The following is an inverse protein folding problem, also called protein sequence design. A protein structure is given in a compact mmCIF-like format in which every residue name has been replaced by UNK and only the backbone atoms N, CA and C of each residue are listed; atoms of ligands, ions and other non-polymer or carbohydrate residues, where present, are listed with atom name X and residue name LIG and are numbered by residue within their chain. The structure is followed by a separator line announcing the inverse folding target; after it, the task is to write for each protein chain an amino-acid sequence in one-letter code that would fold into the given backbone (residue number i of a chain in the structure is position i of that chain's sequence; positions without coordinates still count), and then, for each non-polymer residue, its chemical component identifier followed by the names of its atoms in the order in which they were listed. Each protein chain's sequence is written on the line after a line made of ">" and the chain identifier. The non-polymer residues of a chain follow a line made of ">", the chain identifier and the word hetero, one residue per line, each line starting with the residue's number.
data_IF_916165737510
#
_entry.id   IF_916165737510
#
_cell.length_a   1.000
_cell.length_b   1.000
_cell.length_c   1.000
_cell.angle_alpha   90.00
_cell.angle_beta   90.00
_cell.angle_gamma   90.00
#
_symmetry.space_group_name_H-M   'P 1'
#
loop_
_entity.id
_entity.type
_entity.pdbx_description
1 polymer ?
#
# COMPACT_ATOMS: atom_id res chain seq x y z
N UNK A 1 30.42 -25.51 60.88
CA UNK A 1 29.65 -24.21 61.12
C UNK A 1 31.22 -23.30 60.37
N UNK A 2 30.93 -22.29 59.44
CA UNK A 2 29.47 -21.48 59.11
C UNK A 2 29.50 -21.10 57.50
N UNK A 3 27.82 -20.98 57.38
CA UNK A 3 27.67 -20.56 56.02
C UNK A 3 27.92 -18.87 56.59
N UNK A 4 27.87 -17.75 54.84
CA UNK A 4 26.57 -17.39 54.42
C UNK A 4 26.86 -17.52 52.70
N UNK A 5 25.06 -17.68 52.38
CA UNK A 5 24.07 -16.26 51.98
C UNK A 5 24.69 -15.52 50.87
N UNK A 6 24.38 -16.01 49.82
CA UNK A 6 23.24 -14.73 48.64
C UNK A 6 23.52 -13.56 48.70
N UNK A 7 24.02 -13.69 47.25
CA UNK A 7 24.07 -12.09 46.23
C UNK A 7 22.92 -12.56 45.24
N UNK A 8 22.02 -11.53 45.50
CA UNK A 8 20.74 -11.77 44.22
C UNK A 8 21.50 -10.72 43.49
N UNK A 9 22.03 -10.73 41.90
CA UNK A 9 22.01 -10.21 41.10
C UNK A 9 21.27 -10.16 40.32
N UNK A 10 20.05 -8.78 40.18
CA UNK A 10 18.92 -8.95 39.45
C UNK A 10 18.97 -9.33 38.10
N UNK A 11 18.30 -10.54 37.97
CA UNK A 11 17.81 -10.76 36.87
C UNK A 11 17.18 -9.76 35.95
N UNK A 12 18.19 -8.57 35.41
CA UNK A 12 17.33 -7.51 34.34
C UNK A 12 16.91 -8.57 33.27
N UNK A 13 15.44 -8.94 33.22
CA UNK A 13 15.23 -9.84 32.32
C UNK A 13 15.45 -8.34 31.04
N UNK A 14 15.69 -8.77 30.17
CA UNK A 14 16.20 -8.08 28.58
C UNK A 14 14.85 -8.47 27.88
N UNK A 15 14.28 -7.28 27.38
CA UNK A 15 13.11 -7.54 26.84
C UNK A 15 13.09 -8.74 25.98
N UNK A 16 12.27 -9.68 25.63
CA UNK A 16 12.57 -10.72 24.38
C UNK A 16 13.04 -10.17 23.10
N UNK A 17 13.66 -10.57 22.49
CA UNK A 17 14.85 -9.93 21.20
C UNK A 17 13.64 -10.15 20.40
N UNK A 18 12.84 -9.36 19.76
CA UNK A 18 11.42 -9.42 18.58
C UNK A 18 12.39 -9.90 17.36
N UNK A 19 12.24 -11.13 17.35
CA UNK A 19 12.48 -11.78 15.75
C UNK A 19 11.14 -11.59 15.45
N UNK A 20 11.44 -11.69 13.60
CA UNK A 20 10.49 -11.89 12.66
C UNK A 20 10.36 -13.42 11.84
N UNK A 21 9.46 -14.25 12.01
CA UNK A 21 8.71 -14.72 11.81
C UNK A 21 9.13 -16.25 13.08
N UNK A 22 9.06 -17.61 12.09
CA UNK A 22 8.53 -18.62 13.19
C UNK A 22 10.03 -19.49 13.82
N UNK A 23 11.04 -18.95 13.36
CA UNK A 23 12.40 -19.64 13.49
C UNK A 23 13.43 -18.42 13.77
N UNK A 24 14.43 -18.62 14.79
CA UNK A 24 15.48 -18.04 15.39
C UNK A 24 16.37 -17.59 14.10
N UNK A 25 16.92 -16.15 14.23
CA UNK A 25 17.84 -15.59 13.14
C UNK A 25 18.87 -16.05 13.21
N UNK A 26 19.62 -16.90 11.64
CA UNK A 26 20.77 -17.24 11.44
C UNK A 26 22.57 -16.25 11.92
N UNK A 27 21.63 -14.88 11.99
CA UNK A 27 23.16 -14.05 12.15
C UNK A 27 22.16 -12.84 12.57
N UNK A 28 22.86 -12.22 14.06
CA UNK A 28 22.60 -10.79 14.47
C UNK A 28 23.43 -9.81 14.34
N UNK A 29 24.87 -10.54 13.41
CA UNK A 29 26.01 -9.75 13.30
C UNK A 29 25.48 -7.98 12.48
N UNK A 30 25.66 -6.81 13.04
CA UNK A 30 25.76 -6.00 11.98
C UNK A 30 26.72 -5.88 10.81
N UNK A 31 26.21 -4.82 10.00
CA UNK A 31 27.23 -4.53 8.54
C UNK A 31 28.52 -4.14 8.85
N UNK A 32 29.37 -4.52 8.26
CA UNK A 32 31.15 -4.02 8.33
C UNK A 32 30.70 -2.71 7.59
N UNK A 33 32.09 -1.81 7.48
CA UNK A 33 32.00 -0.86 6.89
C UNK A 33 32.24 -1.27 5.62
N UNK A 34 32.86 -2.39 5.17
CA UNK A 34 33.22 -2.77 3.73
C UNK A 34 32.01 -3.53 3.35
N UNK A 35 31.10 -3.85 3.89
CA UNK A 35 29.50 -4.06 3.42
C UNK A 35 28.63 -2.73 2.84
N UNK A 36 28.91 -1.78 4.24
CA UNK A 36 28.52 -0.55 3.53
C UNK A 36 28.62 -0.18 2.61
N UNK A 37 30.17 0.25 2.07
CA UNK A 37 30.71 0.62 0.78
C UNK A 37 29.97 -0.31 -0.02
N UNK A 38 29.83 -1.01 -0.32
CA UNK A 38 29.82 -2.31 -1.13
C UNK A 38 27.71 -1.88 -1.64
N UNK A 39 27.03 -1.78 -0.76
CA UNK A 39 25.98 -1.63 -0.93
C UNK A 39 25.48 0.05 -1.41
N UNK A 40 26.09 0.64 -1.16
CA UNK A 40 26.48 2.35 -1.86
C UNK A 40 27.10 2.33 -3.16
N UNK A 41 27.91 1.31 -3.89
CA UNK A 41 28.24 1.17 -5.01
C UNK A 41 27.10 0.60 -5.89
N UNK A 42 25.91 -0.27 -5.12
CA UNK A 42 25.07 -1.48 -6.01
C UNK A 42 24.14 -0.17 -6.01
N UNK A 43 23.73 0.27 -5.35
CA UNK A 43 22.17 1.52 -5.55
C UNK A 43 23.24 2.39 -6.13
N UNK A 44 24.56 2.64 -6.79
CA UNK A 44 24.81 3.86 -7.80
C UNK A 44 25.29 2.93 -9.35
N UNK A 45 24.42 1.81 -9.21
CA UNK A 45 24.63 0.87 -10.53
C UNK A 45 24.01 1.25 -12.24
N UNK A 46 24.68 0.47 -12.54
CA UNK A 46 23.79 1.78 -14.09
C UNK A 46 22.30 0.66 -14.69
N UNK A 47 21.62 0.14 -13.69
CA UNK A 47 20.75 -0.89 -13.72
C UNK A 47 19.30 -0.14 -13.68
N UNK A 48 19.39 1.37 -13.84
CA UNK A 48 18.31 2.09 -13.24
C UNK A 48 16.96 1.82 -12.33
N UNK A 49 17.33 0.93 -11.40
CA UNK A 49 16.69 0.28 -10.44
C UNK A 49 16.01 1.60 -9.58
N UNK A 50 16.64 2.21 -9.21
CA UNK A 50 15.85 2.99 -7.88
C UNK A 50 15.59 4.49 -9.68
N UNK A 51 14.18 4.53 -9.69
CA UNK A 51 13.21 5.35 -10.03
C UNK A 51 14.00 7.17 -10.17
N UNK A 52 13.35 7.82 -10.89
CA UNK A 52 13.02 8.98 -10.66
C UNK A 52 12.13 9.50 -9.31
N UNK A 53 12.53 10.56 -8.63
CA UNK A 53 11.56 11.43 -7.92
C UNK A 53 10.48 12.39 -8.51
N UNK A 54 11.00 12.66 -9.38
CA UNK A 54 10.10 13.03 -10.38
C UNK A 54 8.48 12.27 -10.52
N UNK A 55 8.64 10.88 -11.01
CA UNK A 55 7.80 10.11 -11.18
C UNK A 55 6.94 9.34 -9.66
N UNK A 56 7.42 9.61 -9.12
CA UNK A 56 6.80 9.64 -7.95
C UNK A 56 6.18 10.50 -7.52
N UNK A 57 6.77 11.83 -7.62
CA UNK A 57 6.07 13.10 -7.31
C UNK A 57 4.71 12.94 -7.98
N UNK A 58 4.53 12.64 -9.58
CA UNK A 58 3.92 12.10 -10.68
C UNK A 58 2.97 11.42 -9.90
N UNK A 59 2.99 9.97 -9.85
CA UNK A 59 2.21 9.10 -9.03
C UNK A 59 1.28 9.71 -7.23
N UNK A 60 2.31 10.31 -6.74
CA UNK A 60 1.71 10.76 -5.60
C UNK A 60 0.52 11.98 -6.08
N UNK A 61 0.47 12.75 -6.82
CA UNK A 61 -0.21 13.76 -7.38
C UNK A 61 -1.59 12.95 -7.86
N UNK A 62 -1.59 11.68 -8.39
CA UNK A 62 -2.47 10.72 -9.09
C UNK A 62 -3.21 10.35 -7.86
N UNK A 63 -2.59 9.46 -7.13
CA UNK A 63 -3.34 9.33 -5.97
C UNK A 63 -4.15 10.47 -5.37
N UNK A 64 -3.73 12.02 -4.97
CA UNK A 64 -4.39 12.39 -4.49
C UNK A 64 -5.60 12.70 -5.55
N UNK A 65 -5.94 12.73 -6.75
CA UNK A 65 -7.17 12.94 -7.70
C UNK A 65 -8.03 11.75 -7.42
N UNK A 66 -7.54 10.62 -7.66
CA UNK A 66 -8.33 9.41 -7.43
C UNK A 66 -9.38 9.38 -6.17
N UNK A 67 -8.40 10.03 -5.05
CA UNK A 67 -9.04 9.46 -3.84
C UNK A 67 -9.84 10.83 -3.53
N UNK A 68 -10.06 12.27 -3.79
CA UNK A 68 -10.98 12.72 -4.57
C UNK A 68 -12.10 12.67 -5.16
N UNK A 69 -11.87 11.66 -6.73
CA UNK A 69 -12.23 11.48 -6.93
C UNK A 69 -13.73 10.49 -6.34
N UNK A 70 -13.19 9.06 -5.72
CA UNK A 70 -13.44 8.44 -4.75
C UNK A 70 -14.73 9.26 -4.09
N UNK A 71 -14.26 10.11 -3.58
CA UNK A 71 -15.15 10.70 -2.47
C UNK A 71 -16.28 11.35 -2.92
N UNK A 72 -15.72 12.68 -4.30
CA UNK A 72 -17.18 12.89 -4.80
C UNK A 72 -17.88 12.18 -5.28
N UNK A 73 -17.47 11.10 -5.78
CA UNK A 73 -18.70 9.79 -6.21
C UNK A 73 -19.34 9.23 -4.99
N UNK A 74 -18.59 8.62 -3.67
CA UNK A 74 -19.73 8.68 -2.54
C UNK A 74 -20.30 9.36 -2.06
N UNK A 75 -20.40 10.74 -2.50
CA UNK A 75 -20.92 11.74 -1.61
C UNK A 75 -22.64 11.55 -2.61
N UNK A 76 -21.93 11.65 -4.40
CA UNK A 76 -23.38 11.47 -4.83
C UNK A 76 -24.10 10.38 -5.32
N UNK A 77 -23.75 8.96 -4.85
CA UNK A 77 -24.36 7.87 -4.67
C UNK A 77 -25.16 8.19 -3.33
N UNK A 78 -24.57 8.58 -2.35
CA UNK A 78 -25.33 8.80 -1.08
C UNK A 78 -26.41 10.28 -0.99
N UNK A 79 -26.06 11.02 -1.69
CA UNK A 79 -27.08 11.87 -2.04
C UNK A 79 -28.42 11.81 -3.12
N UNK A 80 -28.06 10.96 -3.84
CA UNK A 80 -29.29 9.69 -4.90
C UNK A 80 -29.76 9.18 -4.12
N UNK A 81 -28.99 8.54 -2.92
CA UNK A 81 -29.84 7.57 -2.10
C UNK A 81 -30.71 8.25 -0.94
N UNK A 82 -30.76 9.18 -0.89
CA UNK A 82 -31.41 10.03 -0.03
C UNK A 82 -30.86 10.05 1.54
N UNK A 83 -29.47 9.20 1.45
CA UNK A 83 -29.20 9.28 2.62
C UNK A 83 -29.20 10.34 3.74
N UNK A 84 -29.44 10.39 4.97
CA UNK A 84 -29.26 11.77 5.92
C UNK A 84 -27.70 12.03 5.83
N UNK A 85 -27.51 13.15 5.98
CA UNK A 85 -26.02 14.28 5.98
C UNK A 85 -25.11 13.77 6.67
N UNK A 86 -25.87 13.40 8.25
CA UNK A 86 -25.11 13.18 8.93
C UNK A 86 -24.36 11.31 8.67
N UNK A 87 -24.82 10.70 7.88
CA UNK A 87 -24.94 9.45 7.07
C UNK A 87 -23.29 9.38 6.35
N UNK A 88 -24.07 10.69 5.39
CA UNK A 88 -23.04 10.80 3.92
C UNK A 88 -21.42 11.85 4.33
N UNK A 89 -21.58 12.40 5.52
CA UNK A 89 -20.23 12.81 6.13
C UNK A 89 -19.40 11.66 6.26
N UNK A 90 -20.18 10.65 6.42
CA UNK A 90 -19.48 9.41 7.28
C UNK A 90 -19.30 8.40 6.52
N UNK A 91 -19.96 8.49 5.69
CA UNK A 91 -19.38 7.12 4.27
C UNK A 91 -18.50 7.39 3.39
N UNK A 92 -17.44 7.20 4.10
CA UNK A 92 -15.74 7.30 3.33
C UNK A 92 -15.37 6.04 2.47
N UNK A 93 -14.94 6.36 1.68
CA UNK A 93 -14.32 5.42 1.00
C UNK A 93 -12.69 5.55 1.53
N UNK A 94 -12.24 4.47 1.38
CA UNK A 94 -10.52 4.47 1.52
C UNK A 94 -9.65 3.90 0.61
N UNK A 95 -9.07 4.28 -0.35
CA UNK A 95 -8.59 3.74 -1.37
C UNK A 95 -7.35 3.41 -0.65
N UNK A 96 -6.72 1.52 -1.20
CA UNK A 96 -5.65 1.35 -0.44
C UNK A 96 -4.53 1.12 -1.72
N UNK A 97 -3.86 1.19 -1.26
CA UNK A 97 -2.10 0.93 -2.37
C UNK A 97 -2.19 -0.54 -2.22
N UNK A 98 -1.50 -1.74 -3.08
CA UNK A 98 -1.08 -2.95 -2.59
C UNK A 98 -0.29 -3.47 -3.42
N UNK A 99 0.62 -4.13 -3.19
CA UNK A 99 2.07 -4.78 -3.68
C UNK A 99 3.12 -3.69 -4.08
N UNK A 100 3.45 -3.70 -4.84
CA UNK A 100 5.04 -3.07 -4.79
C UNK A 100 5.19 -1.55 -4.99
N UNK A 101 4.19 -1.22 -4.99
CA UNK A 101 4.16 0.30 -5.04
C UNK A 101 3.72 0.61 -3.48
N UNK A 102 3.89 -0.27 -2.19
CA UNK A 102 3.72 -0.31 -0.64
C UNK A 102 4.93 -0.56 -0.61
N UNK A 103 5.84 -1.44 -1.05
CA UNK A 103 7.20 -1.70 -0.98
C UNK A 103 8.64 -0.82 -2.04
N UNK A 104 8.21 0.34 -2.58
CA UNK A 104 9.01 1.14 -2.85
C UNK A 104 9.23 0.77 -4.37
N UNK A 105 9.01 -0.76 -4.56
CA UNK A 105 9.24 -1.21 -5.96
C UNK A 105 8.85 -0.43 -7.25
N UNK A 106 9.51 -0.28 -8.18
CA UNK A 106 9.05 0.49 -8.96
C UNK A 106 7.94 -0.18 -10.74
N UNK A 107 6.76 -0.52 -10.20
CA UNK A 107 6.00 -1.28 -11.33
C UNK A 107 4.77 -0.40 -11.06
N UNK A 108 4.38 -0.49 -12.32
CA UNK A 108 3.06 0.48 -12.57
C UNK A 108 1.56 0.29 -12.17
N UNK A 109 1.23 -0.90 -11.27
CA UNK A 109 0.02 -0.64 -10.73
C UNK A 109 -0.36 -0.55 -9.67
N UNK A 110 -1.53 0.66 -9.61
CA UNK A 110 -2.23 1.27 -8.21
C UNK A 110 -3.76 -0.14 -8.13
N UNK A 111 -3.70 -0.65 -7.32
CA UNK A 111 -4.93 -1.71 -6.76
C UNK A 111 -5.91 -0.35 -6.38
N UNK A 112 -7.14 -0.50 -6.66
CA UNK A 112 -8.13 0.45 -5.90
C UNK A 112 -9.71 -0.58 -5.47
N UNK A 113 -9.91 -0.54 -4.52
CA UNK A 113 -10.48 -1.49 -3.98
C UNK A 113 -11.80 -0.85 -3.49
N UNK A 114 -13.28 -1.05 -4.55
CA UNK A 114 -14.39 -0.56 -3.75
C UNK A 114 -15.67 -1.63 -3.90
N UNK A 115 -16.43 -1.14 -3.01
CA UNK A 115 -17.37 -1.85 -2.56
C UNK A 115 -18.21 -2.12 -4.03
N UNK A 116 -18.74 -1.26 -4.87
CA UNK A 116 -19.32 -1.22 -6.09
C UNK A 116 -18.74 -1.05 -7.16
N UNK A 117 -18.95 -1.44 -8.12
CA UNK A 117 -18.69 -1.44 -9.79
C UNK A 117 -19.00 0.35 -10.36
N UNK A 118 -19.82 0.44 -9.67
CA UNK A 118 -20.46 2.17 -10.16
C UNK A 118 -19.21 3.09 -9.83
N UNK A 119 -18.21 3.22 -9.39
CA UNK A 119 -17.30 3.69 -9.32
C UNK A 119 -16.34 3.73 -10.72
N UNK A 120 -16.55 2.61 -11.33
CA UNK A 120 -15.32 2.48 -12.55
C UNK A 120 -16.46 3.19 -13.72
N UNK A 121 -17.83 3.21 -13.58
CA UNK A 121 -18.84 4.23 -14.67
C UNK A 121 -18.23 5.35 -14.34
N UNK A 122 -18.25 6.08 -13.32
CA UNK A 122 -17.82 7.35 -13.04
C UNK A 122 -16.40 7.43 -13.84
N UNK A 123 -15.59 6.78 -13.77
CA UNK A 123 -13.72 6.90 -14.02
C UNK A 123 -14.31 7.09 -15.66
N UNK A 124 -15.09 6.24 -16.55
CA UNK A 124 -14.97 6.00 -18.05
C UNK A 124 -15.65 7.57 -18.09
N UNK A 125 -16.53 8.18 -17.63
CA UNK A 125 -16.82 9.44 -18.02
C UNK A 125 -15.63 10.66 -18.07
N UNK A 126 -14.58 10.22 -17.26
CA UNK A 126 -13.47 11.59 -17.33
C UNK A 126 -12.83 11.09 -18.36
N UNK A 127 -12.11 12.30 -19.25
CA UNK A 127 -11.36 12.60 -20.24
C UNK A 127 -9.95 11.44 -19.96
N UNK A 128 -9.05 12.09 -18.67
CA UNK A 128 -7.92 11.28 -18.28
C UNK A 128 -8.23 9.43 -18.06
N UNK A 129 -9.48 9.40 -18.40
CA UNK A 129 -9.37 7.52 -18.21
C UNK A 129 -9.17 7.06 -19.84
N UNK A 130 -8.35 6.36 -20.06
CA UNK A 130 -7.96 5.58 -21.22
C UNK A 130 -7.70 4.10 -21.25
N UNK A 131 -7.78 2.85 -21.85
CA UNK A 131 -7.63 1.67 -22.14
C UNK A 131 -8.49 0.91 -21.01
N UNK A 132 -9.52 1.30 -20.89
CA UNK A 132 -10.55 0.54 -19.80
C UNK A 132 -10.63 -0.97 -20.21
N UNK A 133 -10.37 -1.67 -19.45
CA UNK A 133 -11.10 -3.24 -19.52
C UNK A 133 -11.52 -3.90 -18.47
N UNK A 134 -12.41 -4.44 -18.09
CA UNK A 134 -12.65 -5.59 -17.11
C UNK A 134 -12.47 -6.79 -17.37
N UNK A 135 -12.36 -7.80 -16.41
CA UNK A 135 -11.30 -8.65 -16.51
C UNK A 135 -12.10 -9.64 -15.39
N UNK A 136 -13.22 -10.13 -15.60
CA UNK A 136 -14.51 -10.71 -15.00
C UNK A 136 -13.60 -12.35 -14.64
N UNK A 137 -13.17 -12.86 -15.79
CA UNK A 137 -12.90 -14.07 -16.04
C UNK A 137 -11.61 -14.95 -14.74
N UNK A 138 -11.18 -13.64 -14.12
CA UNK A 138 -10.10 -13.90 -12.91
C UNK A 138 -10.64 -14.27 -11.51
N UNK A 139 -9.53 -15.12 -10.73
CA UNK A 139 -9.80 -15.15 -9.53
C UNK A 139 -9.78 -14.56 -8.78
N UNK A 140 -9.72 -13.19 -9.11
CA UNK A 140 -10.48 -11.74 -8.69
C UNK A 140 -10.54 -10.85 -9.92
N UNK A 141 -11.98 -10.66 -10.01
CA UNK A 141 -12.12 -9.74 -10.88
C UNK A 141 -12.03 -8.47 -10.62
N UNK A 142 -11.00 -8.21 -11.79
CA UNK A 142 -10.53 -6.64 -11.91
C UNK A 142 -10.59 -5.84 -12.62
N UNK A 143 -10.52 -4.49 -12.76
CA UNK A 143 -10.94 -3.83 -13.84
C UNK A 143 -9.68 -2.76 -14.50
N UNK A 144 -8.95 -2.79 -15.15
CA UNK A 144 -8.22 -2.31 -15.48
C UNK A 144 -8.13 -0.93 -16.69
N UNK A 145 -7.65 0.75 -15.87
CA UNK A 145 -7.37 1.57 -16.75
C UNK A 145 -6.39 2.28 -16.31
N UNK A 146 -6.07 2.88 -17.45
CA UNK A 146 -5.04 4.20 -17.66
C UNK A 146 -5.64 5.03 -17.41
N UNK A 147 -4.78 5.77 -16.19
CA UNK A 147 -5.62 7.44 -15.84
C UNK A 147 -4.15 8.32 -15.74
N UNK A 148 -4.50 9.71 -16.58
CA UNK A 148 -3.07 10.41 -15.97
C UNK A 148 -1.43 9.80 -16.67
N UNK A 149 -1.75 8.41 -17.62
CA UNK A 149 -0.61 7.77 -17.81
C UNK A 149 -0.23 7.06 -17.01
N UNK A 150 -1.13 6.61 -16.06
CA UNK A 150 -0.85 5.50 -15.21
C UNK A 150 -1.55 4.34 -15.22
N UNK A 151 -0.93 3.11 -14.98
CA UNK A 151 -1.57 1.90 -14.26
C UNK A 151 -2.46 1.69 -12.99
N UNK A 152 -3.65 1.90 -13.42
CA UNK A 152 -4.68 1.26 -12.23
C UNK A 152 -5.67 -0.07 -12.65
N UNK A 153 -5.68 -0.76 -11.72
CA UNK A 153 -6.54 -1.95 -11.19
C UNK A 153 -7.20 -1.68 -10.07
N UNK A 154 -8.62 -1.71 -10.24
CA UNK A 154 -9.72 -1.84 -9.48
C UNK A 154 -10.17 -2.99 -9.48
N UNK A 155 -10.30 -3.84 -7.76
CA UNK A 155 -10.49 -5.03 -7.34
C UNK A 155 -11.85 -4.63 -6.25
N UNK A 156 -13.30 -5.99 -7.04
CA UNK A 156 -14.48 -5.55 -6.08
C UNK A 156 -14.02 -6.63 -4.45
N UNK A 157 -14.16 -6.02 -3.73
CA UNK A 157 -13.92 -6.57 -2.27
C UNK A 157 -15.10 -7.23 -2.01
N UNK A 158 -14.76 -8.59 -1.98
CA UNK A 158 -16.27 -9.53 -0.98
C UNK A 158 -16.48 -9.28 0.48
N UNK A 159 -16.68 -7.96 1.11
CA UNK A 159 -16.65 -7.88 2.18
C UNK A 159 -17.76 -8.75 2.95
N UNK A 160 -17.26 -10.07 3.54
CA UNK A 160 -19.05 -10.63 4.59
C UNK A 160 -19.32 -9.57 5.24
N UNK A 161 -20.62 -9.83 4.91
CA UNK A 161 -21.71 -9.19 5.62
C UNK A 161 -21.31 -9.35 7.55
#
# INVERSE_FOLDING_TARGET
>A
IPFPITTQGAQQTQPPLKHYDVTSPISLAVPKETACLLTQKLLGGPFGVLGEEEELQHKILILGKLNNLEKEWIREISESKNLPQSVTENVGGKMFTFAFYRLVCWYEWLVCCTKTTSFYDKMKLIQQTKDSRAVEEACVPVIKLCFDGMLILFARLALQR
#
